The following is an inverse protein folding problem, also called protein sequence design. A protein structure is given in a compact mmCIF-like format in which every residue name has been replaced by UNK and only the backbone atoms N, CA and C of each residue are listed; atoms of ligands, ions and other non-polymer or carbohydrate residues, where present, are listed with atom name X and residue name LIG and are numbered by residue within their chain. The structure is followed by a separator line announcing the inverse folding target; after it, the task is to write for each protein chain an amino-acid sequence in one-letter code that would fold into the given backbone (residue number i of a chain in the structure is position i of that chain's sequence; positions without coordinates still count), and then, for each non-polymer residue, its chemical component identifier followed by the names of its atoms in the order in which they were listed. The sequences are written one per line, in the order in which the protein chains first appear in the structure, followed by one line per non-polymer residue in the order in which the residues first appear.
data_IF_240737275092
#
_entry.id   IF_240737275092
#
_cell.length_a   1.000
_cell.length_b   1.000
_cell.length_c   1.000
_cell.angle_alpha   90.00
_cell.angle_beta   90.00
_cell.angle_gamma   90.00
#
_symmetry.space_group_name_H-M   'P 1'
#
loop_
_entity.id
_entity.type
_entity.pdbx_description
1 polymer ?
#
# COMPACT_ATOMS: atom_id res chain seq x y z
N UNK A 1 -3.61 -17.27 -0.10
CA UNK A 1 -4.57 -16.23 0.15
C UNK A 1 -5.55 -16.66 1.23
N UNK A 2 -5.93 -15.68 2.53
CA UNK A 2 -6.35 -15.75 2.56
C UNK A 2 -8.05 -15.48 2.42
N UNK A 3 -8.69 -16.00 2.38
CA UNK A 3 -10.29 -15.10 2.38
C UNK A 3 -11.08 -14.02 2.68
N UNK A 4 -10.98 -12.99 1.90
CA UNK A 4 -11.69 -11.50 2.58
C UNK A 4 -12.98 -11.99 2.25
N UNK A 5 -13.87 -11.80 3.34
CA UNK A 5 -15.25 -12.19 3.28
C UNK A 5 -15.83 -10.56 3.57
N UNK A 6 -17.03 -11.00 3.15
CA UNK A 6 -18.15 -9.88 2.31
C UNK A 6 -18.22 -8.85 3.32
N UNK A 7 -18.48 -8.87 4.81
CA UNK A 7 -18.28 -8.34 6.07
C UNK A 7 -17.06 -7.03 5.24
N UNK A 8 -15.77 -7.92 6.16
CA UNK A 8 -14.67 -7.37 6.11
C UNK A 8 -14.52 -6.37 4.87
N UNK A 9 -14.89 -6.81 3.38
CA UNK A 9 -14.39 -5.87 2.54
C UNK A 9 -15.35 -4.72 2.23
N UNK A 10 -16.91 -4.50 3.30
CA UNK A 10 -17.17 -3.46 3.24
C UNK A 10 -16.82 -2.55 4.45
N UNK A 11 -15.92 -3.75 5.27
CA UNK A 11 -15.22 -2.64 6.69
C UNK A 11 -14.42 -1.90 5.48
N UNK A 12 -13.54 -2.74 5.45
CA UNK A 12 -12.39 -2.30 4.00
C UNK A 12 -12.95 -0.67 3.38
N UNK A 13 -13.62 -0.97 2.59
CA UNK A 13 -14.06 0.44 1.72
C UNK A 13 -15.13 1.12 2.60
N UNK A 14 -15.62 1.00 3.40
CA UNK A 14 -15.81 2.01 4.16
C UNK A 14 -15.11 3.31 4.59
N UNK A 15 -13.71 2.28 5.69
CA UNK A 15 -12.55 2.90 5.71
C UNK A 15 -11.78 3.91 4.67
N UNK A 16 -11.58 2.92 4.00
CA UNK A 16 -11.01 3.30 2.57
C UNK A 16 -11.33 4.76 1.74
N UNK A 17 -12.80 4.87 1.58
CA UNK A 17 -13.36 6.07 1.31
C UNK A 17 -13.16 7.30 1.82
N UNK A 18 -13.37 7.24 3.25
CA UNK A 18 -12.43 8.24 4.06
C UNK A 18 -11.08 8.83 3.70
N UNK A 19 -10.32 7.50 3.28
CA UNK A 19 -8.80 7.80 2.72
C UNK A 19 -8.79 8.67 1.56
N UNK A 20 -9.64 8.30 0.53
CA UNK A 20 -9.34 9.13 -0.58
C UNK A 20 -9.93 10.43 -0.86
N UNK A 21 -10.79 11.25 0.76
CA UNK A 21 -11.03 12.30 0.74
C UNK A 21 -9.71 12.75 0.33
N UNK A 22 -8.51 12.44 0.91
CA UNK A 22 -7.55 13.76 1.21
C UNK A 22 -6.49 13.11 0.45
N UNK A 23 -6.43 12.38 -0.80
CA UNK A 23 -5.93 11.25 -1.24
C UNK A 23 -4.06 11.80 -1.16
N UNK A 24 -3.83 12.97 -1.75
CA UNK A 24 -2.28 13.40 -1.72
C UNK A 24 -1.60 13.52 -0.33
N UNK A 25 -2.30 13.92 0.67
CA UNK A 25 -1.95 13.72 2.10
C UNK A 25 -1.71 12.55 2.10
N UNK A 26 -2.85 11.62 2.52
CA UNK A 26 -2.32 10.36 3.27
C UNK A 26 -1.59 9.71 2.21
N UNK A 27 -1.37 9.89 1.43
CA UNK A 27 -0.85 9.13 0.17
C UNK A 27 0.99 9.33 0.83
N UNK A 28 1.49 11.00 1.17
CA UNK A 28 2.41 11.49 1.36
C UNK A 28 2.52 11.39 2.84
N UNK A 29 1.87 10.95 3.98
CA UNK A 29 1.56 10.66 5.27
C UNK A 29 1.98 9.30 5.62
N UNK A 30 1.47 8.13 4.72
CA UNK A 30 2.42 7.12 4.03
C UNK A 30 3.78 6.78 4.32
N UNK A 31 4.11 7.55 3.43
CA UNK A 31 5.63 7.72 2.91
C UNK A 31 6.67 8.01 4.18
N UNK A 32 5.75 9.36 4.28
CA UNK A 32 6.43 10.04 5.83
C UNK A 32 6.56 8.97 6.54
N UNK A 33 5.57 8.27 7.23
CA UNK A 33 5.79 6.91 8.40
C UNK A 33 6.84 5.71 8.30
N UNK A 34 6.37 5.35 6.62
CA UNK A 34 7.69 4.39 5.93
C UNK A 34 8.99 5.03 6.41
N UNK A 35 9.33 6.19 5.84
CA UNK A 35 10.77 6.40 6.26
C UNK A 35 11.28 7.22 7.88
N UNK A 36 9.99 7.19 8.57
CA UNK A 36 10.73 7.19 9.74
C UNK A 36 10.44 6.10 10.39
N UNK A 37 9.70 4.88 10.16
CA UNK A 37 9.66 3.57 10.93
C UNK A 37 10.62 2.45 10.01
N UNK A 38 11.15 2.69 9.12
CA UNK A 38 11.54 1.86 8.03
C UNK A 38 12.68 2.49 7.80
N UNK A 39 13.61 3.45 8.19
CA UNK A 39 14.36 4.42 7.28
C UNK A 39 15.32 3.43 6.20
N UNK A 40 15.68 2.24 6.24
CA UNK A 40 16.68 1.23 5.36
C UNK A 40 15.45 1.33 4.03
N UNK A 41 14.58 1.39 4.11
CA UNK A 41 13.55 1.90 2.71
C UNK A 41 13.90 3.09 2.04
N UNK A 42 14.99 3.99 2.65
CA UNK A 42 15.09 5.19 2.07
C UNK A 42 15.71 5.05 0.84
N UNK A 43 16.77 3.72 0.82
CA UNK A 43 17.57 3.63 -0.27
C UNK A 43 17.00 3.52 -1.79
N UNK A 44 16.26 2.96 -2.04
CA UNK A 44 15.01 3.05 -3.03
C UNK A 44 14.84 4.23 -3.60
N UNK A 45 14.83 5.08 -2.76
CA UNK A 45 14.34 6.61 -3.73
C UNK A 45 15.46 7.53 -3.78
N UNK A 46 16.48 6.96 -4.57
CA UNK A 46 17.61 7.40 -4.69
C UNK A 46 17.13 8.96 -5.21
N UNK A 47 16.35 9.36 -6.41
CA UNK A 47 16.38 10.99 -6.71
C UNK A 47 15.19 11.79 -5.64
N UNK A 48 15.03 11.24 -4.97
CA UNK A 48 14.39 12.12 -3.85
C UNK A 48 14.86 12.58 -2.76
N UNK A 49 15.22 13.80 -2.46
CA UNK A 49 15.32 14.34 -1.75
C UNK A 49 14.78 13.96 -0.07
N UNK A 50 15.61 13.28 0.62
CA UNK A 50 14.76 12.62 1.71
C UNK A 50 14.89 13.47 3.17
N UNK A 51 15.98 14.77 2.83
CA UNK A 51 15.88 15.68 3.62
C UNK A 51 15.41 17.02 3.86
N UNK A 52 14.77 17.36 5.07
CA UNK A 52 13.57 18.55 5.01
C UNK A 52 12.48 18.35 5.23
N UNK A 53 11.77 18.55 4.71
CA UNK A 53 10.19 18.92 4.64
C UNK A 53 9.17 17.83 3.27
N UNK A 54 9.75 16.88 3.72
CA UNK A 54 9.25 15.66 2.84
C UNK A 54 7.62 15.71 2.37
N UNK A 55 7.11 16.38 3.06
CA UNK A 55 5.74 16.55 2.58
C UNK A 55 5.26 17.63 1.48
N UNK A 56 6.73 18.52 1.35
CA UNK A 56 6.59 19.11 -0.20
C UNK A 56 7.21 18.50 -0.64
N UNK A 57 7.77 17.38 -0.70
CA UNK A 57 8.59 16.82 -2.20
C UNK A 57 7.37 16.45 -3.39
N UNK A 58 7.95 17.24 -4.50
CA UNK A 58 7.21 16.81 -5.71
C UNK A 58 7.19 15.44 -6.21
N UNK A 59 8.25 15.08 -5.91
CA UNK A 59 8.17 13.40 -6.69
C UNK A 59 7.60 12.77 -5.39
N UNK A 60 7.68 13.02 -4.06
CA UNK A 60 7.51 11.54 -3.12
C UNK A 60 5.57 11.66 -2.99
N UNK A 61 5.11 13.24 -3.11
CA UNK A 61 3.40 13.65 -3.45
C UNK A 61 2.85 12.77 -4.80
N UNK A 62 4.14 13.20 -5.67
CA UNK A 62 3.30 12.18 -7.03
C UNK A 62 3.60 10.59 -6.99
N UNK A 63 4.28 9.82 -5.89
CA UNK A 63 4.55 8.61 -5.73
C UNK A 63 3.79 8.02 -4.60
N UNK A 64 3.05 9.12 -4.14
CA UNK A 64 1.95 9.06 -2.64
C UNK A 64 0.50 8.76 -3.50
N UNK A 65 0.31 9.62 -4.31
CA UNK A 65 -0.52 9.27 -4.85
C UNK A 65 -1.23 8.59 -6.06
N UNK A 66 0.49 7.90 -7.04
CA UNK A 66 -0.08 6.69 -7.30
C UNK A 66 -0.35 5.46 -6.38
N UNK A 67 0.52 5.18 -5.73
CA UNK A 67 -0.08 4.48 -4.45
C UNK A 67 -1.66 4.51 -4.09
N UNK A 68 -1.89 5.34 -3.86
CA UNK A 68 -3.10 5.75 -3.20
C UNK A 68 -4.14 5.43 -4.36
N UNK A 69 -4.29 5.64 -5.27
CA UNK A 69 -4.84 5.34 -6.85
C UNK A 69 -4.89 3.93 -7.34
N UNK A 70 -3.48 3.16 -6.80
CA UNK A 70 -3.38 1.86 -7.20
C UNK A 70 -4.30 0.63 -6.13
N UNK A 71 -3.98 0.94 -4.84
CA UNK A 71 -4.62 0.64 -3.72
C UNK A 71 -6.19 1.00 -3.49
N UNK A 72 -6.51 2.15 -4.46
CA UNK A 72 -8.08 2.00 -4.71
C UNK A 72 -8.33 1.19 -5.61
N UNK A 73 -7.98 1.32 -6.53
CA UNK A 73 -8.45 0.20 -7.63
C UNK A 73 -8.61 -1.15 -7.23
N UNK A 74 -7.43 -1.44 -6.75
CA UNK A 74 -7.50 -3.27 -5.82
C UNK A 74 -8.94 -3.21 -4.52
N UNK A 75 -8.87 -2.64 -3.79
CA UNK A 75 -9.93 -2.63 -3.31
C UNK A 75 -11.39 -2.20 -3.33
N UNK A 76 -11.86 -1.66 -4.91
CA UNK A 76 -12.95 -1.74 -5.70
C UNK A 76 -12.90 -2.38 -6.13
N UNK A 77 -12.14 -3.53 -6.66
CA UNK A 77 -11.93 -5.19 -7.05
C UNK A 77 -11.93 -6.25 -5.96
N UNK A 78 -12.32 -6.18 -4.58
CA UNK A 78 -11.99 -7.03 -4.20
C UNK A 78 -12.52 -8.39 -3.99
N UNK A 79 -13.85 -8.34 -5.08
CA UNK A 79 -14.86 -9.46 -5.50
C UNK A 79 -14.89 -9.92 -6.71
N UNK A 80 -13.34 -9.42 -7.12
CA UNK A 80 -12.73 -9.78 -8.62
C UNK A 80 -11.14 -10.24 -8.15
N UNK A 81 -10.84 -11.09 -7.89
CA UNK A 81 -9.48 -11.86 -7.46
C UNK A 81 -8.12 -11.45 -8.87
N UNK A 82 -9.02 -11.78 -9.52
CA UNK A 82 -8.36 -11.94 -11.00
C UNK A 82 -7.96 -10.38 -11.32
N UNK A 83 -8.63 -9.71 -11.38
CA UNK A 83 -8.58 -7.90 -11.88
C UNK A 83 -7.61 -7.48 -10.88
N UNK A 84 -7.65 -7.58 -9.47
CA UNK A 84 -7.00 -7.24 -8.39
C UNK A 84 -5.68 -7.87 -8.83
N UNK A 85 -4.99 -9.23 -9.16
CA UNK A 85 -3.84 -9.20 -9.78
C UNK A 85 -3.36 -8.63 -11.25
N UNK A 86 -4.58 -8.65 -12.17
CA UNK A 86 -4.01 -7.86 -13.05
C UNK A 86 -3.34 -6.68 -13.10
N UNK A 87 -4.09 -5.76 -11.60
CA UNK A 87 -3.27 -4.70 -11.12
C UNK A 87 -1.87 -4.37 -10.20
N UNK A 88 -2.51 -5.63 -9.43
CA UNK A 88 -0.94 -5.89 -8.61
C UNK A 88 0.12 -6.68 -8.97
N UNK A 89 0.26 -7.75 -9.88
CA UNK A 89 1.25 -8.09 -10.79
C UNK A 89 2.05 -7.34 -11.51
N UNK A 90 1.64 -5.99 -12.63
CA UNK A 90 2.76 -5.49 -13.07
C UNK A 90 3.16 -4.61 -11.99
N UNK A 91 2.47 -4.36 -11.24
CA UNK A 91 3.33 -3.18 -10.22
C UNK A 91 4.27 -3.80 -9.57
N UNK A 92 4.30 -4.95 -9.00
CA UNK A 92 4.92 -6.00 -8.24
C UNK A 92 6.57 -6.27 -9.39
N UNK A 93 6.01 -6.50 -10.64
CA UNK A 93 7.04 -6.48 -11.06
C UNK A 93 8.10 -6.00 -11.56
N UNK A 94 7.67 -4.39 -12.04
CA UNK A 94 8.65 -3.35 -12.23
C UNK A 94 9.09 -2.81 -10.73
N UNK A 95 8.19 -3.04 -9.74
CA UNK A 95 9.26 -2.96 -8.52
C UNK A 95 10.38 -3.59 -7.93
N UNK A 96 10.51 -4.99 -8.67
CA UNK A 96 11.41 -5.91 -8.75
C UNK A 96 12.68 -5.51 -9.96
N UNK A 97 12.03 -5.61 -10.92
CA UNK A 97 12.89 -5.45 -12.36
C UNK A 97 13.52 -3.80 -12.15
N UNK A 98 12.74 -2.80 -12.07
CA UNK A 98 13.18 -1.61 -12.47
C UNK A 98 13.60 -0.69 -11.53
N UNK A 99 12.83 -1.29 -10.37
CA UNK A 99 13.48 -0.25 -9.07
C UNK A 99 14.17 -1.04 -7.95
N UNK A 100 14.51 -2.32 -8.09
CA UNK A 100 15.18 -3.35 -7.34
C UNK A 100 14.47 -3.30 -5.97
N UNK A 101 13.42 -3.00 -5.65
CA UNK A 101 13.03 -3.23 -4.51
C UNK A 101 12.84 -4.84 -3.66
N UNK A 102 13.33 -5.14 -2.57
CA UNK A 102 13.51 -6.35 -1.49
C UNK A 102 12.16 -6.62 -1.52
N UNK A 103 11.59 -8.10 -1.33
CA UNK A 103 10.02 -7.98 -1.79
C UNK A 103 9.30 -7.56 -0.08
N UNK A 104 10.22 -7.74 0.73
CA UNK A 104 9.98 -7.83 2.43
C UNK A 104 9.32 -5.82 2.75
N UNK A 105 9.76 -5.32 1.79
CA UNK A 105 9.49 -3.57 1.93
C UNK A 105 7.91 -3.26 1.39
N UNK A 106 7.43 -4.27 0.67
CA UNK A 106 5.85 -4.16 0.12
C UNK A 106 5.38 -4.60 1.90
N UNK A 107 5.60 -5.56 2.64
CA UNK A 107 4.94 -6.05 4.22
C UNK A 107 5.09 -4.32 4.81
N UNK A 108 6.14 -3.80 4.71
CA UNK A 108 6.75 -2.41 5.25
C UNK A 108 5.65 -1.25 5.20
N UNK A 109 5.58 -0.88 3.44
CA UNK A 109 4.35 -0.17 3.03
C UNK A 109 3.11 -0.49 3.56
N UNK A 110 2.73 -1.50 3.38
CA UNK A 110 1.58 -2.02 3.63
C UNK A 110 0.93 -2.11 5.03
N UNK A 111 1.58 -2.16 6.00
CA UNK A 111 1.69 -1.90 7.12
C UNK A 111 1.32 -0.32 7.05
N UNK A 112 2.58 0.33 7.03
CA UNK A 112 2.21 1.79 7.07
C UNK A 112 1.02 2.47 6.42
N UNK A 113 -0.09 1.88 5.72
CA UNK A 113 -0.92 1.84 5.13
C UNK A 113 -2.23 1.78 6.23
N UNK A 114 -2.20 1.03 7.34
CA UNK A 114 -2.93 0.22 7.82
C UNK A 114 -2.58 1.42 8.97
N UNK A 115 -1.81 1.78 9.35
CA UNK A 115 -0.74 2.79 10.13
C UNK A 115 -1.51 4.13 10.24
N UNK A 116 -1.83 4.76 9.25
CA UNK A 116 -2.12 5.99 8.44
C UNK A 116 -3.75 5.73 8.74
N UNK A 117 -4.52 5.14 8.23
CA UNK A 117 -5.56 4.39 8.24
C UNK A 117 -6.24 4.87 9.50
N UNK A 118 -5.24 4.21 10.87
CA UNK A 118 -5.44 3.97 12.21
C UNK A 118 -5.33 5.34 12.84
N UNK A 119 -4.25 6.18 12.40
CA UNK A 119 -4.25 7.48 12.84
C UNK A 119 -5.58 8.51 12.61
N UNK A 120 -5.58 8.12 11.02
CA UNK A 120 -6.47 9.35 10.34
C UNK A 120 -8.33 9.09 11.15
N UNK A 121 -8.44 8.20 11.39
CA UNK A 121 -9.95 7.31 11.96
C UNK A 121 -9.77 7.60 13.33
N UNK A 122 -9.00 7.23 14.10
CA UNK A 122 -8.90 7.25 15.82
C UNK A 122 -10.02 6.33 16.14
N UNK A 123 -11.04 6.61 16.96
CA UNK A 123 -11.82 5.76 17.81
C UNK A 123 -12.68 5.05 16.51
N UNK A 124 -13.07 5.55 15.16
CA UNK A 124 -13.64 4.79 13.97
C UNK A 124 -12.59 3.63 13.43
N UNK A 125 -11.29 3.33 13.86
CA UNK A 125 -10.76 2.28 13.20
C UNK A 125 -10.70 0.91 14.64
N UNK A 126 -11.96 0.35 14.16
CA UNK A 126 -11.96 -0.75 15.41
C UNK A 126 -11.24 -1.38 15.17
N UNK A 127 -11.28 -2.56 16.38
CA UNK A 127 -10.22 -3.80 16.23
C UNK A 127 -10.84 -4.88 15.17
N UNK A 128 -12.16 -4.76 14.51
CA UNK A 128 -12.59 -5.72 13.76
C UNK A 128 -12.24 -4.97 11.98
N UNK A 129 -12.34 -3.69 12.19
CA UNK A 129 -11.79 -3.31 10.96
C UNK A 129 -10.71 -3.33 10.48
N UNK A 130 -9.57 -3.12 12.09
CA UNK A 130 -8.05 -3.69 12.11
C UNK A 130 -7.59 -4.81 11.16
N UNK A 131 -8.34 -6.23 11.95
CA UNK A 131 -8.14 -7.45 11.50
C UNK A 131 -8.72 -7.52 9.22
N UNK A 132 -9.31 -6.55 9.32
CA UNK A 132 -9.92 -6.56 8.00
C UNK A 132 -8.58 -6.57 7.11
N UNK A 133 -8.79 -5.12 7.14
CA UNK A 133 -7.21 -4.67 6.68
C UNK A 133 -6.24 -5.37 7.17
N UNK A 134 -5.45 -5.70 8.25
CA UNK A 134 -4.51 -7.03 8.24
C UNK A 134 -4.63 -8.38 7.18
N UNK A 135 -6.09 -8.90 7.44
CA UNK A 135 -6.16 -10.29 6.41
C UNK A 135 -6.21 -9.59 4.76
N UNK A 136 -6.61 -8.24 4.25
CA UNK A 136 -6.48 -7.56 3.17
C UNK A 136 -4.56 -7.58 2.27
N UNK A 137 -4.00 -6.48 4.08
CA UNK A 137 -2.39 -6.68 3.68
C UNK A 137 -1.56 -8.01 3.89
N UNK A 138 -2.34 -9.17 4.33
CA UNK A 138 -1.43 -10.50 4.81
C UNK A 138 -2.06 -10.82 2.44
N UNK A 139 -3.37 -10.55 2.33
CA UNK A 139 -3.39 -11.49 1.04
C UNK A 139 -2.81 -11.10 -0.38
N UNK A 140 -2.19 -9.67 -0.56
CA UNK A 140 -1.71 -8.45 -1.37
C UNK A 140 -0.32 -9.45 -1.29
N UNK A 141 -0.11 -9.16 -0.41
CA UNK A 141 1.36 -9.46 0.59
C UNK A 141 1.71 -11.24 -0.06
N UNK A 142 1.00 -11.79 -0.01
CA UNK A 142 1.55 -13.10 -0.75
C UNK A 142 1.03 -12.88 -2.25
N UNK A 143 0.57 -12.38 -2.88
CA UNK A 143 0.26 -12.19 -4.39
C UNK A 143 1.60 -11.40 -4.57
N UNK A 144 2.09 -10.49 -3.96
CA UNK A 144 3.57 -9.86 -4.50
C UNK A 144 4.73 -10.78 -4.20
N UNK A 145 4.65 -11.89 -3.38
CA UNK A 145 6.03 -13.05 -3.21
C UNK A 145 5.65 -14.04 -4.41
N UNK A 146 4.61 -14.04 -4.48
CA UNK A 146 4.03 -14.86 -5.86
C UNK A 146 4.09 -14.50 -7.17
N UNK A 147 4.34 -12.83 -7.51
CA UNK A 147 4.74 -11.97 -8.58
C UNK A 147 6.31 -12.27 -9.27
N UNK A 148 6.64 -12.01 -7.28
CA UNK A 148 8.36 -12.12 -7.54
C UNK A 148 9.12 -12.98 -7.77
N UNK A 149 8.54 -14.04 -7.21
CA UNK A 149 9.23 -15.46 -7.48
C UNK A 149 9.25 -15.87 -8.97
N UNK A 150 8.30 -15.52 -10.13
CA UNK A 150 7.62 -15.81 -11.22
C UNK A 150 8.08 -14.72 -12.48
N UNK A 151 8.45 -13.51 -12.07
CA UNK A 151 8.82 -12.04 -12.69
C UNK A 151 10.09 -12.36 -12.94
N UNK A 152 10.82 -12.58 -13.90
CA UNK A 152 12.22 -12.84 -14.66
C UNK A 152 12.49 -14.12 -15.53
N UNK A 153 11.43 -14.96 -15.35
CA UNK A 153 11.50 -16.31 -15.62
C UNK A 153 11.26 -16.80 -17.40
N UNK A 154 11.59 -15.51 -18.05
CA UNK A 154 11.40 -16.06 -19.68
C UNK A 154 12.59 -15.54 -20.19
#
# INVERSE_FOLDING_TARGET
MVQVTDVEKANIQSIWSKMMENLEKNGIDIFTRLFREYPETKKYFKNIPLEGNLQEDPLLRSHGRRVMVALNRIIQNLDNWKQVCKILNPLAEKHKIIHSVDVENFQFMLKCVGDVCQDYLGPCYTPEIAESFQKLQSSLYDQVVITYLHSGSD
#
